data_IF_238475434396
#
_entry.id   IF_238475434396
#
_cell.length_a   1.000
_cell.length_b   1.000
_cell.length_c   1.000
_cell.angle_alpha   90.00
_cell.angle_beta   90.00
_cell.angle_gamma   90.00
#
_symmetry.space_group_name_H-M   'P 1'
#
loop_
_entity.id
_entity.type
_entity.pdbx_description
1 polymer ?
#
# COMPACT_ATOMS: atom_id res chain seq x y z
N UNK A 1 -24.51 27.36 -10.06
CA UNK A 1 -24.27 28.14 -8.46
C UNK A 1 -25.07 26.51 -8.03
N UNK A 2 -24.42 25.70 -6.72
CA UNK A 2 -24.92 24.79 -5.92
C UNK A 2 -24.03 23.51 -6.43
N UNK A 3 -23.20 24.09 -4.86
CA UNK A 3 -22.01 23.41 -4.04
C UNK A 3 -22.36 21.96 -3.29
N UNK A 4 -21.80 21.37 -4.21
CA UNK A 4 -21.80 19.77 -3.48
C UNK A 4 -21.20 19.22 -2.16
N UNK A 5 -21.98 19.62 -0.61
CA UNK A 5 -21.38 19.74 0.27
C UNK A 5 -20.92 17.93 0.34
N UNK A 6 -20.04 17.59 0.63
CA UNK A 6 -19.60 15.72 1.16
C UNK A 6 -19.89 16.16 2.69
N UNK A 7 -21.00 15.05 2.70
CA UNK A 7 -21.31 14.90 4.42
C UNK A 7 -20.57 14.10 4.91
N UNK A 8 -19.76 14.31 5.77
CA UNK A 8 -19.23 13.25 7.04
C UNK A 8 -19.73 13.03 8.15
N UNK A 9 -20.12 11.83 7.89
CA UNK A 9 -20.77 11.25 8.86
C UNK A 9 -20.38 11.24 10.55
N UNK A 10 -21.16 12.11 11.36
CA UNK A 10 -20.49 12.29 12.68
C UNK A 10 -21.61 11.00 13.46
N UNK A 11 -20.34 10.15 13.82
CA UNK A 11 -21.11 8.92 14.95
C UNK A 11 -20.66 9.69 16.04
N UNK A 12 -21.83 10.49 17.01
CA UNK A 12 -21.99 11.05 17.94
C UNK A 12 -22.70 9.59 18.83
N UNK A 13 -21.94 9.17 19.49
CA UNK A 13 -22.93 8.66 20.68
C UNK A 13 -21.73 7.79 22.18
N UNK A 14 -22.54 8.58 23.47
CA UNK A 14 -22.33 8.30 24.53
C UNK A 14 -20.86 8.85 24.96
N UNK A 15 -20.70 9.89 25.76
CA UNK A 15 -19.91 10.50 26.86
C UNK A 15 -20.00 9.05 28.16
N UNK A 16 -18.98 8.41 27.71
CA UNK A 16 -18.50 7.41 29.00
C UNK A 16 -16.47 7.93 28.89
N UNK A 17 -16.31 8.96 29.72
CA UNK A 17 -14.96 9.28 30.12
C UNK A 17 -14.59 8.74 30.59
N UNK A 18 -13.46 7.62 29.90
CA UNK A 18 -12.46 6.91 30.25
C UNK A 18 -11.01 7.87 30.62
N UNK A 19 -10.66 8.22 31.42
CA UNK A 19 -9.33 8.78 31.33
C UNK A 19 -8.50 7.92 31.91
N UNK A 20 -8.37 6.71 30.57
CA UNK A 20 -7.24 5.84 30.58
C UNK A 20 -6.06 6.29 30.31
N UNK A 21 -5.20 6.50 31.07
CA UNK A 21 -3.61 6.85 30.87
C UNK A 21 -3.00 6.65 30.37
N UNK A 22 -2.61 6.99 29.08
CA UNK A 22 -2.21 6.38 27.80
C UNK A 22 -0.80 5.86 28.17
N UNK A 23 0.51 6.62 28.95
CA UNK A 23 1.15 6.22 29.57
C UNK A 23 1.64 4.54 30.17
N UNK A 24 0.53 4.61 31.14
CA UNK A 24 0.62 2.98 31.69
C UNK A 24 0.82 1.74 30.65
N UNK A 25 -0.73 1.73 29.76
CA UNK A 25 -0.60 0.83 28.43
C UNK A 25 0.38 0.86 27.48
N UNK A 26 0.49 2.18 27.13
CA UNK A 26 2.26 2.27 25.89
C UNK A 26 3.38 1.47 27.00
N UNK A 27 3.19 1.72 28.24
CA UNK A 27 4.55 1.10 28.67
C UNK A 27 4.58 -0.10 29.21
N UNK A 28 3.82 -0.98 29.42
CA UNK A 28 3.40 -2.41 29.40
C UNK A 28 3.32 -2.91 28.63
N UNK A 29 3.38 -2.36 27.08
CA UNK A 29 3.54 -2.87 25.91
C UNK A 29 4.96 -2.51 25.40
N UNK A 30 5.52 -1.84 25.40
CA UNK A 30 6.69 -1.18 25.02
C UNK A 30 8.05 -2.51 26.27
N UNK A 31 7.88 -2.32 27.47
CA UNK A 31 8.18 -3.32 28.15
C UNK A 31 8.34 -5.11 27.91
N UNK A 32 7.25 -5.47 27.10
CA UNK A 32 7.80 -6.50 26.83
C UNK A 32 8.71 -7.22 24.79
N UNK A 33 9.16 -5.71 24.39
CA UNK A 33 9.79 -5.54 23.18
C UNK A 33 11.09 -5.08 23.43
N UNK A 34 11.55 -6.22 24.48
CA UNK A 34 13.19 -5.85 24.85
C UNK A 34 13.64 -7.67 25.67
N UNK A 35 13.42 -8.52 25.10
CA UNK A 35 14.00 -9.68 24.39
C UNK A 35 13.84 -10.26 23.35
N UNK A 36 14.37 -11.28 22.47
CA UNK A 36 15.74 -11.78 23.01
C UNK A 36 15.98 -12.42 21.36
N UNK A 37 17.30 -12.88 20.84
CA UNK A 37 17.69 -13.15 19.56
C UNK A 37 17.23 -14.68 20.06
N UNK A 38 16.58 -15.44 19.75
CA UNK A 38 16.51 -16.92 19.19
C UNK A 38 16.43 -17.55 20.21
N UNK A 39 14.93 -18.09 20.57
CA UNK A 39 13.85 -18.48 21.75
C UNK A 39 13.13 -19.27 21.02
N UNK A 40 12.23 -20.70 21.20
CA UNK A 40 11.29 -21.30 21.05
C UNK A 40 10.42 -20.15 21.91
N UNK A 41 9.31 -19.28 21.73
CA UNK A 41 8.71 -18.29 22.42
C UNK A 41 7.61 -19.41 23.33
N UNK A 42 7.67 -19.57 24.56
CA UNK A 42 6.89 -19.99 25.39
C UNK A 42 5.32 -19.76 25.21
N UNK A 43 4.92 -20.21 25.28
CA UNK A 43 3.20 -19.81 25.26
C UNK A 43 2.99 -19.47 26.53
N UNK A 44 1.88 -18.42 26.43
CA UNK A 44 1.58 -17.59 27.63
C UNK A 44 0.57 -18.47 28.23
N UNK A 45 0.51 -18.10 29.76
CA UNK A 45 -0.61 -19.15 30.35
C UNK A 45 -1.80 -18.90 30.56
N UNK A 46 -2.88 -19.63 30.36
CA UNK A 46 -4.55 -19.86 30.09
C UNK A 46 -4.97 -18.85 30.63
N UNK A 47 -4.64 -18.26 31.85
CA UNK A 47 -5.33 -17.34 32.57
C UNK A 47 -4.83 -15.92 31.91
N UNK A 48 -3.50 -15.95 31.36
CA UNK A 48 -3.77 -14.30 30.57
C UNK A 48 -4.79 -14.35 29.57
N UNK A 49 -4.53 -15.30 28.66
CA UNK A 49 -5.36 -15.09 27.18
C UNK A 49 -7.04 -15.05 27.83
N UNK A 50 -7.69 -15.75 29.00
CA UNK A 50 -8.72 -15.20 28.94
C UNK A 50 -8.72 -14.01 29.99
N UNK A 51 -8.15 -13.49 30.59
CA UNK A 51 -7.64 -11.99 31.31
C UNK A 51 -7.82 -11.22 29.77
N UNK A 52 -7.40 -11.39 28.55
CA UNK A 52 -7.02 -10.36 27.62
C UNK A 52 -8.07 -10.16 26.72
N UNK A 53 -8.70 -11.52 26.46
CA UNK A 53 -9.76 -11.50 25.44
C UNK A 53 -10.71 -10.76 25.99
N UNK A 54 -11.71 -10.40 27.29
CA UNK A 54 -12.01 -9.26 27.47
C UNK A 54 -11.92 -8.07 26.88
N UNK A 55 -10.40 -7.39 26.88
CA UNK A 55 -10.03 -6.54 26.29
C UNK A 55 -10.08 -6.20 24.76
N UNK A 56 -9.73 -7.57 24.09
CA UNK A 56 -9.76 -8.12 22.70
C UNK A 56 -10.91 -7.71 22.06
N UNK A 57 -12.19 -8.02 23.03
CA UNK A 57 -13.89 -7.96 22.61
C UNK A 57 -14.22 -6.51 22.58
N UNK A 58 -13.73 -5.74 24.16
CA UNK A 58 -13.98 -3.71 24.11
C UNK A 58 -13.47 -3.53 22.79
N UNK A 59 -12.22 -3.43 22.48
CA UNK A 59 -11.11 -3.72 21.44
C UNK A 59 -11.93 -3.45 20.23
N UNK A 60 -12.88 -4.93 20.05
CA UNK A 60 -13.12 -5.34 18.87
C UNK A 60 -14.63 -4.41 18.47
N UNK A 61 -15.55 -4.27 19.64
CA UNK A 61 -16.67 -3.30 19.67
C UNK A 61 -16.71 -2.08 19.52
N UNK A 62 -15.26 -1.41 20.06
CA UNK A 62 -14.88 0.25 19.88
C UNK A 62 -14.49 0.28 18.48
N UNK A 63 -14.20 -0.82 18.09
CA UNK A 63 -13.42 -0.18 16.22
C UNK A 63 -14.36 -1.08 15.24
N UNK A 64 -15.57 -1.34 15.51
CA UNK A 64 -16.48 -1.70 14.77
C UNK A 64 -16.68 -0.68 13.71
N UNK A 65 -16.46 -1.26 12.10
CA UNK A 65 -16.98 -0.32 10.95
C UNK A 65 -15.47 0.16 10.69
N UNK A 66 -14.21 0.44 11.25
CA UNK A 66 -12.92 1.01 10.93
C UNK A 66 -11.84 -0.64 10.20
N UNK A 67 -11.14 0.10 9.57
CA UNK A 67 -10.05 -0.84 9.50
C UNK A 67 -8.44 -0.09 9.49
N UNK A 68 -7.17 -0.48 9.12
CA UNK A 68 -5.88 -0.37 9.27
C UNK A 68 -5.26 -0.50 7.92
N UNK A 69 -5.74 -0.13 6.68
CA UNK A 69 -5.40 -0.55 5.58
C UNK A 69 -4.31 0.47 4.77
N UNK A 70 -3.42 -0.28 4.17
CA UNK A 70 -2.02 0.06 3.25
C UNK A 70 -1.59 1.99 4.24
N UNK A 71 -1.48 1.43 5.73
CA UNK A 71 -1.02 2.71 6.26
C UNK A 71 -2.00 3.48 6.96
N UNK A 72 -2.95 3.73 6.39
CA UNK A 72 -4.43 4.61 6.63
C UNK A 72 -5.77 3.67 7.72
N UNK A 73 -5.76 4.88 8.25
CA UNK A 73 -7.20 4.21 9.07
C UNK A 73 -8.78 4.43 7.84
N UNK A 74 -8.75 3.99 7.97
CA UNK A 74 -10.07 3.55 6.38
C UNK A 74 -11.42 3.52 7.45
N UNK A 75 -13.02 3.36 7.09
CA UNK A 75 -14.14 3.21 7.30
C UNK A 75 -14.66 2.16 6.29
N UNK A 76 -15.80 1.19 6.81
CA UNK A 76 -16.26 0.22 6.14
C UNK A 76 -16.43 0.85 4.36
N UNK A 77 -16.25 1.71 4.18
CA UNK A 77 -16.86 2.20 2.98
C UNK A 77 -15.52 3.01 2.22
N UNK A 78 -14.41 2.44 3.22
CA UNK A 78 -12.94 3.18 2.17
C UNK A 78 -12.76 4.21 2.60
N UNK A 79 -13.73 5.09 3.34
CA UNK A 79 -12.99 6.54 3.28
C UNK A 79 -12.25 7.17 4.43
N UNK A 80 -11.21 7.55 4.49
CA UNK A 80 -10.19 7.84 5.40
C UNK A 80 -10.52 8.49 6.42
N UNK A 81 -10.29 7.92 7.47
CA UNK A 81 -10.53 8.80 8.59
C UNK A 81 -9.00 9.08 9.41
N UNK A 82 -9.12 10.51 9.86
CA UNK A 82 -8.10 11.07 10.56
C UNK A 82 -8.01 11.48 11.99
N UNK A 83 -8.21 9.62 12.71
CA UNK A 83 -8.11 9.94 14.15
C UNK A 83 -6.97 9.29 14.63
N UNK A 84 -5.87 9.47 15.11
CA UNK A 84 -4.89 8.94 16.28
C UNK A 84 -4.82 8.32 17.49
N UNK A 85 -6.28 8.56 18.05
CA UNK A 85 -6.69 7.79 19.00
C UNK A 85 -6.94 6.51 18.78
N UNK A 86 -8.04 6.57 17.76
CA UNK A 86 -8.65 5.04 16.56
C UNK A 86 -7.64 4.06 16.23
N UNK A 87 -6.49 4.99 15.32
CA UNK A 87 -5.12 4.47 15.20
C UNK A 87 -4.65 3.64 16.63
N UNK A 88 -4.45 4.23 17.14
CA UNK A 88 -3.29 3.73 18.30
C UNK A 88 -4.48 2.29 18.87
N UNK A 89 -5.47 2.75 19.36
CA UNK A 89 -6.51 1.67 19.34
C UNK A 89 -6.17 -0.13 18.62
N UNK A 90 -6.35 1.09 17.05
CA UNK A 90 -6.62 -0.55 16.09
C UNK A 90 -4.83 -1.22 15.99
N UNK A 91 -3.56 -0.24 15.92
CA UNK A 91 -2.65 -0.87 16.17
C UNK A 91 -2.46 -2.03 17.61
N UNK A 92 -3.02 -1.27 18.63
CA UNK A 92 -3.10 -2.54 20.13
C UNK A 92 -3.71 -3.22 19.60
N UNK A 93 -5.10 -3.67 19.09
CA UNK A 93 -6.33 -4.31 18.70
C UNK A 93 -5.12 -5.48 17.61
N UNK A 94 -4.61 -5.13 16.87
CA UNK A 94 -4.17 -5.60 15.87
C UNK A 94 -2.71 -6.58 16.39
N UNK A 95 -2.27 -5.98 17.37
CA UNK A 95 -1.41 -6.42 17.83
C UNK A 95 -1.51 -7.84 18.71
N UNK A 96 -2.53 -7.45 19.76
CA UNK A 96 -3.11 -8.45 20.92
C UNK A 96 -3.66 -9.54 20.24
N UNK A 97 -4.38 -9.27 18.73
CA UNK A 97 -5.44 -10.60 18.16
C UNK A 97 -4.35 -11.51 17.21
N UNK A 98 -2.41 -10.59 17.18
CA UNK A 98 -1.73 -11.47 16.50
C UNK A 98 -1.32 -13.00 18.18
N UNK A 99 -1.17 -12.15 19.26
CA UNK A 99 -1.01 -12.81 20.30
C UNK A 99 -1.99 -14.11 20.26
N UNK A 100 -2.71 -13.98 20.20
CA UNK A 100 -4.31 -14.62 20.28
C UNK A 100 -3.80 -15.63 18.98
N UNK A 101 -3.77 -15.57 17.72
CA UNK A 101 -3.55 -16.65 16.36
C UNK A 101 -2.59 -17.27 16.82
N UNK A 102 -1.31 -17.22 17.97
CA UNK A 102 -0.31 -17.98 18.14
C UNK A 102 -0.71 -18.84 19.30
N UNK A 103 -1.82 -19.00 19.86
CA UNK A 103 -2.23 -19.66 21.07
C UNK A 103 -2.12 -20.89 20.93
N UNK A 104 -2.40 -21.81 22.02
CA UNK A 104 -2.06 -23.37 22.24
C UNK A 104 -3.84 -23.76 21.29
N UNK A 105 -4.71 -22.96 21.64
CA UNK A 105 -5.82 -23.87 21.52
C UNK A 105 -6.28 -23.47 20.31
N UNK A 106 -6.07 -22.48 19.47
CA UNK A 106 -6.22 -22.34 18.41
C UNK A 106 -5.28 -22.69 17.06
N UNK A 107 -4.27 -23.14 17.61
CA UNK A 107 -3.36 -23.89 16.72
C UNK A 107 -3.02 -24.85 17.04
N UNK A 108 -4.11 -25.70 17.89
CA UNK A 108 -4.51 -27.15 18.12
C UNK A 108 -6.18 -27.35 17.05
N UNK A 109 -6.97 -25.98 16.87
CA UNK A 109 -8.28 -26.41 16.22
C UNK A 109 -7.24 -26.22 14.55
N UNK A 110 -6.66 -25.54 14.49
CA UNK A 110 -5.95 -25.67 12.98
C UNK A 110 -5.71 -26.67 13.10
N UNK A 111 -4.48 -27.26 13.75
CA UNK A 111 -4.32 -28.90 13.51
C UNK A 111 -5.63 -29.82 13.33
N UNK A 112 -6.19 -29.67 14.12
CA UNK A 112 -7.35 -30.83 13.69
C UNK A 112 -8.38 -30.45 12.55
N UNK A 113 -8.09 -29.40 11.68
CA UNK A 113 -9.18 -29.26 10.80
C UNK A 113 -8.41 -29.68 9.70
N UNK A 114 -7.24 -30.15 9.77
CA UNK A 114 -6.58 -30.74 8.66
C UNK A 114 -5.94 -30.29 7.55
N UNK A 115 -5.91 -28.49 7.97
CA UNK A 115 -5.44 -27.88 7.14
C UNK A 115 -3.83 -27.57 6.68
N UNK A 116 -3.16 -28.44 6.04
CA UNK A 116 -1.75 -27.79 5.73
C UNK A 116 -0.74 -27.96 7.05
N UNK A 117 0.61 -27.64 7.16
CA UNK A 117 1.54 -27.48 7.90
C UNK A 117 0.63 -25.82 8.44
N UNK A 118 1.02 -25.83 9.94
CA UNK A 118 0.30 -24.84 10.23
C UNK A 118 1.00 -23.75 10.36
N UNK A 119 0.28 -22.97 9.67
CA UNK A 119 0.83 -21.39 9.07
C UNK A 119 0.65 -20.62 10.69
N UNK A 120 1.21 -19.35 10.63
CA UNK A 120 1.12 -18.73 12.10
C UNK A 120 1.33 -19.09 13.44
N UNK A 121 1.92 -20.47 13.29
CA UNK A 121 2.72 -21.35 14.28
C UNK A 121 3.90 -20.58 15.00
N UNK A 122 4.57 -19.81 14.28
CA UNK A 122 5.86 -19.53 14.82
C UNK A 122 5.19 -17.69 15.17
N UNK A 123 6.15 -16.71 15.94
CA UNK A 123 6.29 -15.44 16.34
C UNK A 123 6.58 -14.96 15.08
N UNK A 124 7.58 -15.42 14.41
CA UNK A 124 7.64 -14.64 13.31
C UNK A 124 6.74 -14.56 11.67
N UNK A 125 5.83 -15.84 11.50
CA UNK A 125 5.03 -16.05 10.86
C UNK A 125 3.85 -15.08 11.43
N UNK A 126 3.73 -14.77 12.59
CA UNK A 126 2.78 -14.10 13.23
C UNK A 126 3.34 -12.14 12.88
N UNK A 127 4.13 -11.85 12.66
CA UNK A 127 4.49 -10.19 12.61
C UNK A 127 4.03 -9.64 11.62
N UNK A 128 3.83 -8.47 11.35
CA UNK A 128 3.49 -7.27 10.23
C UNK A 128 4.08 -7.70 9.49
N UNK A 129 4.29 -7.48 8.36
CA UNK A 129 4.70 -7.42 6.46
C UNK A 129 4.13 -5.98 5.77
N UNK A 130 5.41 -5.24 5.75
CA UNK A 130 5.04 -4.30 4.95
C UNK A 130 5.84 -4.58 3.83
N UNK A 131 5.06 -4.59 2.55
CA UNK A 131 5.12 -5.03 1.44
C UNK A 131 5.58 -3.35 0.46
N UNK A 132 6.98 -3.02 0.57
CA UNK A 132 7.54 -1.86 0.43
C UNK A 132 8.65 -1.64 -0.82
N UNK A 133 9.22 -3.15 -1.31
CA UNK A 133 9.96 -3.02 -1.99
C UNK A 133 10.43 -4.64 -2.89
N UNK A 134 10.71 -4.40 -4.02
CA UNK A 134 10.85 -5.82 -4.32
C UNK A 134 11.62 -6.67 -3.98
N UNK A 135 12.39 -5.99 -2.93
CA UNK A 135 13.68 -6.72 -2.32
C UNK A 135 13.03 -7.73 -1.32
N UNK A 136 12.70 -7.33 -0.30
CA UNK A 136 11.63 -7.94 0.46
C UNK A 136 10.78 -9.02 -0.15
N UNK A 137 9.73 -8.97 -1.44
CA UNK A 137 8.92 -10.07 -1.92
C UNK A 137 9.86 -10.82 -2.21
N UNK A 138 11.21 -10.57 -2.79
CA UNK A 138 12.16 -11.55 -3.28
C UNK A 138 12.89 -12.00 -2.10
N UNK A 139 12.88 -11.92 -1.36
CA UNK A 139 13.55 -12.02 -0.19
C UNK A 139 12.95 -13.23 0.67
N UNK A 140 11.78 -13.22 0.99
CA UNK A 140 10.43 -13.74 1.27
C UNK A 140 10.10 -15.02 0.54
N UNK A 141 10.19 -14.92 -0.64
CA UNK A 141 9.96 -16.15 -1.60
C UNK A 141 11.66 -16.50 -2.58
N UNK A 142 12.60 -16.45 -1.24
CA UNK A 142 13.97 -17.23 -1.19
C UNK A 142 14.46 -17.39 -2.85
N UNK A 143 13.90 -16.23 -3.77
CA UNK A 143 14.24 -15.71 -5.32
C UNK A 143 15.78 -15.53 -5.10
N UNK A 144 16.40 -16.07 -5.83
CA UNK A 144 18.03 -15.76 -6.19
C UNK A 144 18.60 -14.73 -6.69
N UNK A 145 19.34 -14.39 -6.86
CA UNK A 145 20.01 -13.25 -6.91
C UNK A 145 20.18 -13.15 -8.53
N UNK A 146 19.95 -14.32 -9.26
CA UNK A 146 20.27 -14.57 -10.78
C UNK A 146 18.68 -14.25 -11.74
N UNK A 147 17.83 -15.13 -10.72
CA UNK A 147 16.60 -14.25 -10.67
C UNK A 147 15.95 -13.12 -10.72
N UNK A 148 16.69 -12.74 -9.61
CA UNK A 148 16.09 -10.68 -8.91
C UNK A 148 16.40 -10.10 -10.68
N UNK A 149 17.39 -10.68 -11.31
CA UNK A 149 18.16 -9.93 -12.09
C UNK A 149 16.78 -10.03 -13.42
N UNK A 150 16.35 -11.15 -13.29
CA UNK A 150 15.42 -11.23 -14.86
C UNK A 150 13.77 -10.74 -14.29
N UNK A 151 13.68 -10.90 -12.80
CA UNK A 151 12.67 -10.41 -12.41
C UNK A 151 12.58 -8.91 -12.86
N UNK A 152 13.74 -7.74 -12.23
CA UNK A 152 13.57 -6.37 -12.31
C UNK A 152 14.03 -6.11 -13.91
N UNK A 153 14.42 -6.82 -15.20
CA UNK A 153 14.66 -6.42 -16.30
C UNK A 153 13.02 -6.81 -17.12
N UNK A 154 11.97 -7.75 -16.44
CA UNK A 154 11.03 -8.04 -16.75
C UNK A 154 9.93 -6.99 -16.52
N UNK A 155 10.09 -6.95 -15.31
CA UNK A 155 9.07 -5.63 -14.77
C UNK A 155 9.56 -4.31 -15.25
N UNK A 156 10.92 -3.73 -15.29
CA UNK A 156 11.14 -2.55 -15.75
C UNK A 156 10.71 -2.26 -17.04
N UNK A 157 10.94 -3.18 -18.00
CA UNK A 157 9.92 -3.11 -19.23
C UNK A 157 8.91 -3.15 -19.41
N UNK A 158 7.68 -3.61 -18.10
CA UNK A 158 6.18 -3.06 -18.73
C UNK A 158 6.23 -1.98 -17.88
N UNK A 159 6.71 -1.88 -16.52
CA UNK A 159 6.08 -0.86 -15.80
C UNK A 159 6.53 0.33 -15.79
N UNK A 160 7.42 1.00 -17.04
CA UNK A 160 8.26 2.02 -17.14
C UNK A 160 7.52 2.45 -18.69
N UNK A 161 5.99 2.08 -19.18
CA UNK A 161 5.54 3.20 -19.91
C UNK A 161 5.27 3.97 -19.68
N UNK A 162 5.07 5.23 -20.74
CA UNK A 162 4.75 6.38 -20.55
C UNK A 162 3.56 6.57 -19.48
N UNK A 163 2.65 5.50 -20.02
CA UNK A 163 1.10 6.15 -18.89
C UNK A 163 1.14 5.47 -17.57
N UNK A 164 1.83 4.71 -17.56
CA UNK A 164 2.35 3.84 -15.96
C UNK A 164 2.85 5.03 -15.12
N UNK A 165 3.92 5.23 -15.41
CA UNK A 165 5.48 6.66 -15.15
C UNK A 165 4.36 7.47 -14.77
N UNK A 166 3.21 8.44 -15.44
CA UNK A 166 2.68 9.20 -15.84
C UNK A 166 1.43 9.37 -14.64
N UNK A 167 0.30 8.28 -14.78
CA UNK A 167 -0.59 7.87 -13.97
C UNK A 167 -0.10 7.71 -12.37
N UNK A 168 1.40 6.81 -12.01
CA UNK A 168 1.23 6.73 -10.88
C UNK A 168 1.80 8.18 -10.64
N UNK A 169 2.41 9.09 -10.99
CA UNK A 169 2.71 10.46 -10.84
C UNK A 169 1.72 11.03 -10.37
N UNK A 170 0.63 11.49 -10.99
CA UNK A 170 -0.59 11.88 -11.31
C UNK A 170 -1.06 11.10 -9.66
N UNK A 171 -1.40 10.27 -9.51
CA UNK A 171 -2.01 9.48 -8.13
C UNK A 171 -1.32 9.88 -6.78
N UNK A 172 0.03 10.03 -6.93
CA UNK A 172 0.74 10.34 -5.70
C UNK A 172 0.45 11.58 -5.49
N UNK A 173 0.20 12.76 -6.76
CA UNK A 173 0.31 14.12 -6.15
C UNK A 173 -1.17 14.81 -6.06
N UNK A 174 -2.16 13.40 -6.43
CA UNK A 174 -3.64 13.79 -5.78
C UNK A 174 -3.60 13.26 -4.57
N UNK A 175 -3.23 11.90 -4.13
CA UNK A 175 -3.23 12.04 -2.88
C UNK A 175 -2.12 12.99 -1.80
N UNK A 176 -1.52 13.16 -2.32
CA UNK A 176 -0.68 14.29 -1.43
C UNK A 176 -1.32 15.09 -1.44
N UNK A 177 -2.37 15.68 -2.16
CA UNK A 177 -2.98 16.90 -2.59
C UNK A 177 -4.15 16.94 -1.12
N UNK A 178 -4.93 15.84 -1.38
CA UNK A 178 -5.70 15.18 0.14
C UNK A 178 -5.22 15.47 1.46
N UNK A 179 -3.87 15.03 1.72
CA UNK A 179 -3.13 15.15 2.63
C UNK A 179 -2.84 16.28 2.91
N UNK A 180 -2.36 17.63 2.51
CA UNK A 180 -1.98 18.27 2.55
C UNK A 180 -3.48 19.28 2.61
N UNK A 181 -4.75 19.23 2.03
CA UNK A 181 -5.79 19.98 2.31
C UNK A 181 -6.97 19.71 3.59
N UNK A 182 -6.02 18.72 3.85
CA UNK A 182 -7.05 18.34 4.92
C UNK A 182 -6.42 18.87 6.68
N UNK A 183 -4.97 18.98 6.30
CA UNK A 183 -3.49 19.48 7.04
C UNK A 183 -4.42 21.21 7.47
N UNK A 184 -4.76 21.56 6.19
CA UNK A 184 -4.86 23.33 6.24
C UNK A 184 -6.25 23.11 6.48
N UNK A 185 -6.89 22.40 6.23
CA UNK A 185 -8.61 22.68 6.96
C UNK A 185 -8.61 22.69 8.55
N UNK A 186 -7.78 21.40 9.25
CA UNK A 186 -7.69 21.55 10.35
C UNK A 186 -6.74 21.64 11.66
N UNK A 187 -5.93 22.62 11.12
CA UNK A 187 -5.16 23.26 11.88
C UNK A 187 -5.28 24.85 11.73
N UNK A 188 -4.17 25.63 12.79
CA UNK A 188 -4.26 26.75 13.15
C UNK A 188 -3.25 27.87 11.95
N UNK A 189 -3.77 28.83 11.33
CA UNK A 189 -3.51 29.06 10.61
C UNK A 189 -1.37 30.10 10.09
N UNK A 190 -1.24 30.27 11.69
CA UNK A 190 -0.04 30.45 12.01
C UNK A 190 0.93 29.70 12.05
N UNK A 191 0.85 28.11 11.77
CA UNK A 191 1.57 26.72 11.30
C UNK A 191 1.43 26.44 9.93
N UNK A 192 0.61 27.04 8.96
CA UNK A 192 0.41 26.15 7.51
C UNK A 192 1.11 26.86 6.64
N UNK A 193 1.91 27.77 6.36
CA UNK A 193 2.44 28.84 5.83
C UNK A 193 3.37 27.80 4.22
N UNK A 194 4.17 26.68 4.90
CA UNK A 194 4.58 25.85 4.07
C UNK A 194 3.61 24.79 3.48
N UNK A 195 2.57 24.47 4.29
CA UNK A 195 1.28 23.95 3.88
C UNK A 195 0.74 24.29 2.53
N UNK A 196 0.27 25.40 2.75
CA UNK A 196 -0.09 26.34 1.79
C UNK A 196 0.83 26.71 0.39
N UNK A 197 1.79 27.19 0.70
CA UNK A 197 2.76 26.63 -0.27
C UNK A 197 2.71 25.62 -1.54
N UNK A 198 3.31 24.76 -0.47
CA UNK A 198 3.14 23.33 -0.82
C UNK A 198 1.80 22.88 -1.56
N UNK A 199 0.27 22.83 -1.08
CA UNK A 199 -0.33 23.32 -1.98
C UNK A 199 -0.47 23.68 -3.55
N UNK A 200 -0.10 24.87 -3.55
CA UNK A 200 0.36 25.58 -4.82
C UNK A 200 0.98 24.81 -5.72
N UNK A 201 2.21 24.33 -5.11
CA UNK A 201 3.11 23.44 -6.64
C UNK A 201 2.51 22.34 -6.61
N UNK A 202 1.52 21.16 -5.76
CA UNK A 202 0.54 20.43 -5.68
C UNK A 202 0.16 20.62 -6.99
N UNK A 203 -0.79 21.76 -7.20
CA UNK A 203 -1.85 22.28 -8.27
C UNK A 203 -1.09 22.61 -9.20
N UNK A 204 -0.16 23.27 -9.17
CA UNK A 204 0.84 23.57 -10.69
C UNK A 204 1.49 22.71 -11.16
N UNK A 205 1.55 21.96 -10.46
CA UNK A 205 2.57 20.24 -10.79
C UNK A 205 1.03 19.75 -11.95
N UNK A 206 -0.07 19.52 -10.92
CA UNK A 206 -1.03 18.53 -11.49
C UNK A 206 -1.69 19.09 -13.10
N UNK A 207 -1.26 20.13 -12.80
CA UNK A 207 -2.06 21.36 -14.40
C UNK A 207 -0.88 21.33 -15.50
N UNK A 208 0.34 21.36 -15.17
CA UNK A 208 1.43 21.19 -16.07
C UNK A 208 1.31 19.76 -16.53
N UNK A 209 1.16 18.86 -15.76
CA UNK A 209 1.04 17.38 -15.83
C UNK A 209 -0.39 16.88 -17.09
N UNK A 210 -1.67 17.86 -16.99
CA UNK A 210 -2.83 17.64 -17.51
C UNK A 210 -2.72 18.58 -18.66
N UNK A 211 -2.42 19.50 -18.98
CA UNK A 211 -1.96 20.44 -20.37
C UNK A 211 -1.42 19.66 -20.92
N UNK A 212 -0.15 19.46 -20.59
CA UNK A 212 0.84 18.07 -21.63
C UNK A 212 -0.13 16.63 -21.54
N UNK A 213 -1.20 16.47 -21.52
CA UNK A 213 -2.09 15.75 -22.04
C UNK A 213 -2.66 15.87 -23.64
N UNK A 214 -2.57 14.32 -24.27
CA UNK A 214 -3.06 14.50 -25.65
C UNK A 214 -4.29 14.16 -25.56
N UNK A 215 -5.26 15.19 -26.05
CA UNK A 215 -6.59 14.75 -26.08
C UNK A 215 -6.96 13.26 -26.72
N UNK A 216 -7.34 12.18 -26.27
CA UNK A 216 -7.87 11.22 -27.37
C UNK A 216 -9.04 11.46 -27.88
N UNK A 217 -9.57 12.11 -27.46
CA UNK A 217 -11.16 12.73 -28.18
C UNK A 217 -11.22 12.88 -29.58
N UNK A 218 -9.72 12.84 -30.33
CA UNK A 218 -9.63 13.54 -31.50
C UNK A 218 -9.38 12.18 -32.68
N UNK A 219 -10.17 11.26 -32.33
CA UNK A 219 -9.86 9.76 -33.15
C UNK A 219 -10.73 10.16 -34.41
N UNK A 220 -11.27 11.33 -34.57
CA UNK A 220 -12.48 11.83 -36.00
C UNK A 220 -11.19 12.79 -36.74
N UNK A 221 -10.02 13.22 -36.38
CA UNK A 221 -9.49 13.52 -36.93
C UNK A 221 -7.77 13.22 -37.12
N UNK A 222 -8.04 12.35 -38.58
CA UNK A 222 -6.47 11.82 -39.56
C UNK A 222 -5.35 12.27 -38.97
N UNK A 223 -4.56 11.69 -38.15
CA UNK A 223 -2.95 12.11 -37.79
C UNK A 223 -2.11 13.11 -38.44
N UNK A 224 -2.48 12.67 -39.79
CA UNK A 224 -1.20 13.34 -40.96
C UNK A 224 -1.71 14.68 -41.08
N UNK A 225 -2.63 14.69 -40.56
CA UNK A 225 -3.09 16.05 -41.29
C UNK A 225 -2.89 17.75 -40.01
N UNK A 226 -2.44 17.00 -38.69
CA UNK A 226 -1.60 18.35 -37.92
C UNK A 226 -1.27 19.04 -38.65
N UNK A 227 -1.20 20.69 -38.44
CA UNK A 227 -0.41 21.43 -39.17
C UNK A 227 0.93 21.20 -38.01
N UNK A 228 2.10 21.50 -38.93
CA UNK A 228 3.41 21.73 -38.27
C UNK A 228 3.37 23.28 -37.35
N UNK A 229 3.08 22.94 -36.30
CA UNK A 229 3.07 24.31 -35.38
C UNK A 229 3.60 25.31 -35.97
N UNK A 230 2.93 26.83 -36.97
CA UNK A 230 3.92 27.55 -37.53
C UNK A 230 5.35 28.36 -36.90
N UNK A 231 6.55 28.11 -37.52
CA UNK A 231 7.74 28.46 -37.33
C UNK A 231 8.06 29.82 -36.33
N UNK A 232 6.71 30.51 -36.07
CA UNK A 232 7.05 31.71 -35.35
C UNK A 232 5.72 31.97 -34.06
N UNK A 233 5.46 30.44 -33.82
CA UNK A 233 4.80 30.16 -32.35
C UNK A 233 6.25 29.87 -31.48
N UNK A 234 6.82 31.34 -31.18
CA UNK A 234 7.88 31.62 -30.28
C UNK A 234 7.57 30.29 -29.35
N UNK A 235 9.11 29.73 -29.47
CA UNK A 235 9.02 28.54 -28.37
C UNK A 235 8.96 29.14 -27.36
N UNK A 236 8.42 29.12 -26.77
CA UNK A 236 7.77 29.41 -24.85
C UNK A 236 8.56 27.87 -24.52
N UNK A 237 9.05 28.04 -23.82
CA UNK A 237 10.75 27.01 -22.87
C UNK A 237 9.85 25.69 -23.23
N UNK A 238 10.24 24.72 -24.25
CA UNK A 238 9.15 23.16 -24.28
C UNK A 238 9.29 23.13 -22.76
N UNK A 239 8.28 22.91 -22.08
CA UNK A 239 8.12 22.34 -20.84
C UNK A 239 8.76 21.13 -21.17
N UNK A 240 9.87 20.33 -20.15
CA UNK A 240 10.45 19.58 -19.87
C UNK A 240 9.85 18.63 -18.25
N UNK A 241 10.48 17.34 -18.17
CA UNK A 241 10.42 16.79 -17.50
C UNK A 241 11.41 17.55 -15.52
N UNK A 242 12.20 18.14 -16.05
CA UNK A 242 13.23 18.93 -14.57
C UNK A 242 12.29 19.81 -14.31
N UNK A 243 11.30 20.47 -15.13
CA UNK A 243 10.29 21.83 -14.95
C UNK A 243 9.79 20.53 -13.30
N UNK A 244 9.44 19.53 -13.58
CA UNK A 244 8.18 18.34 -12.44
C UNK A 244 9.22 18.32 -11.70
N UNK A 245 10.41 18.24 -11.86
CA UNK A 245 11.80 17.35 -10.79
C UNK A 245 12.13 19.17 -9.79
N UNK A 246 11.94 20.14 -10.37
CA UNK A 246 12.21 21.25 -9.60
C UNK A 246 10.70 21.48 -8.74
N UNK A 247 9.81 21.28 -9.23
CA UNK A 247 8.34 21.54 -8.21
C UNK A 247 8.63 20.44 -7.16
N UNK A 248 8.80 19.35 -7.50
CA UNK A 248 9.28 18.18 -6.32
C UNK A 248 10.45 18.44 -5.63
N UNK A 249 11.38 19.07 -5.96
CA UNK A 249 12.24 19.66 -5.10
C UNK A 249 11.96 20.91 -3.89
N UNK A 250 11.01 21.50 -4.33
CA UNK A 250 10.01 22.70 -3.71
C UNK A 250 9.69 22.02 -2.98
N UNK A 251 8.29 21.18 -3.19
CA UNK A 251 7.74 20.49 -2.18
C UNK A 251 8.22 19.99 -0.91
N UNK A 252 9.06 18.93 -1.20
CA UNK A 252 10.16 18.66 -0.36
C UNK A 252 10.84 19.90 0.81
N UNK A 253 11.05 21.41 -0.28
CA UNK A 253 11.11 21.92 1.31
C UNK A 253 10.19 22.55 1.98
N UNK A 254 9.37 22.82 1.30
CA UNK A 254 7.39 23.63 1.77
C UNK A 254 6.86 22.29 3.05
N UNK A 255 6.74 21.05 2.73
CA UNK A 255 6.73 19.95 3.20
C UNK A 255 7.09 19.59 4.19
N UNK A 256 8.35 19.73 4.16
CA UNK A 256 9.53 19.09 5.51
C UNK A 256 8.67 19.09 6.35
N UNK A 257 7.88 19.87 7.66
CA UNK A 257 7.61 19.89 8.74
C UNK A 257 7.02 18.76 8.95
N UNK A 258 6.17 18.29 8.22
CA UNK A 258 4.75 17.28 8.32
C UNK A 258 5.45 15.68 7.48
N UNK A 259 5.16 14.99 7.91
CA UNK A 259 5.51 13.52 7.77
C UNK A 259 4.33 13.10 6.53
N UNK A 260 4.34 13.49 5.86
CA UNK A 260 3.46 12.95 4.50
C UNK A 260 3.97 11.44 4.02
N UNK A 261 3.12 10.66 3.50
CA UNK A 261 3.12 9.42 3.22
C UNK A 261 3.23 9.74 1.75
N UNK A 262 2.52 10.51 0.93
CA UNK A 262 2.57 10.33 -0.55
C UNK A 262 3.40 11.75 -0.96
N UNK A 263 4.07 12.15 0.08
CA UNK A 263 5.57 12.95 0.35
C UNK A 263 6.71 11.59 -0.22
N UNK A 264 6.94 11.38 0.63
CA UNK A 264 7.59 10.00 0.29
C UNK A 264 7.92 8.66 -0.55
N UNK A 265 6.78 9.18 -1.31
CA UNK A 265 5.73 7.83 -2.61
C UNK A 265 6.78 8.93 -3.59
N UNK A 266 6.35 10.49 -3.26
CA UNK A 266 7.35 11.48 -4.53
C UNK A 266 8.58 11.49 -4.84
N UNK A 267 8.80 11.55 -3.33
CA UNK A 267 10.42 11.46 -2.98
C UNK A 267 11.10 10.24 -3.53
N UNK A 268 10.32 9.39 -3.65
CA UNK A 268 11.19 8.10 -4.53
C UNK A 268 11.02 7.56 -5.87
N UNK A 269 9.98 9.22 -6.37
CA UNK A 269 9.68 9.28 -7.83
C UNK A 269 10.99 10.24 -8.41
N UNK A 270 11.55 10.64 -7.83
CA UNK A 270 13.23 11.24 -8.17
C UNK A 270 13.76 10.68 -9.09
N UNK A 271 13.96 9.81 -8.40
CA UNK A 271 15.06 8.38 -9.13
C UNK A 271 15.27 8.71 -10.52
N UNK A 272 13.27 8.26 -10.78
CA UNK A 272 12.98 8.19 -12.29
C UNK A 272 13.02 9.51 -12.43
N UNK A 273 12.65 10.46 -12.34
CA UNK A 273 12.71 11.69 -12.91
C UNK A 273 14.14 12.80 -13.27
N UNK A 274 14.78 12.44 -12.46
CA UNK A 274 16.49 12.74 -12.86
C UNK A 274 16.48 12.19 -13.98
N UNK A 275 16.17 10.59 -14.27
CA UNK A 275 16.64 9.89 -16.06
C UNK A 275 16.39 10.69 -16.63
N UNK A 276 14.70 11.22 -16.79
CA UNK A 276 13.97 11.82 -17.70
C UNK A 276 14.00 13.15 -17.66
N UNK A 277 15.10 14.01 -17.16
CA UNK A 277 14.98 15.56 -16.72
C UNK A 277 15.17 16.29 -17.88
N UNK A 278 15.82 15.61 -19.40
CA UNK A 278 16.41 16.44 -20.33
C UNK A 278 15.05 15.85 -21.48
N UNK A 279 14.20 14.85 -21.17
CA UNK A 279 13.14 14.54 -22.02
C UNK A 279 11.89 15.88 -22.11
N UNK A 280 11.42 16.29 -22.94
CA UNK A 280 10.40 17.01 -23.57
C UNK A 280 9.20 16.15 -22.83
N UNK A 281 8.14 17.09 -22.19
CA UNK A 281 6.89 17.15 -21.79
C UNK A 281 5.40 17.51 -22.65
N UNK A 282 6.20 18.59 -23.97
CA UNK A 282 5.52 19.04 -24.21
C UNK A 282 4.43 18.57 -25.67
N UNK A 283 3.37 18.99 -25.13
CA UNK A 283 2.34 18.34 -26.49
C UNK A 283 2.16 19.56 -27.85
N UNK A 284 2.85 20.81 -28.08
CA UNK A 284 3.17 21.44 -28.88
C UNK A 284 3.72 21.21 -30.28
N UNK A 285 4.47 19.95 -30.09
CA UNK A 285 5.28 19.51 -30.88
C UNK A 285 4.02 18.11 -31.54
N UNK A 286 4.81 17.78 -32.86
CA UNK A 286 4.33 16.61 -33.49
C UNK A 286 3.48 15.27 -33.32
N UNK A 287 2.80 14.79 -33.56
CA UNK A 287 2.16 13.56 -32.80
C UNK A 287 3.80 12.75 -32.95
N UNK A 288 4.15 12.32 -33.57
CA UNK A 288 5.66 11.33 -34.15
C UNK A 288 6.55 12.00 -33.34
N UNK A 289 6.47 13.34 -33.02
CA UNK A 289 7.30 13.55 -31.95
C UNK A 289 6.99 13.24 -30.55
N UNK A 290 5.85 13.64 -30.16
CA UNK A 290 5.11 12.62 -28.97
C UNK A 290 5.35 11.35 -28.30
N UNK A 291 5.08 10.59 -29.92
CA UNK A 291 5.47 9.29 -29.50
C UNK A 291 7.14 9.21 -29.27
N UNK A 292 7.70 9.76 -30.05
CA UNK A 292 9.01 9.84 -29.76
C UNK A 292 9.64 9.93 -28.42
N UNK A 293 9.35 11.00 -27.54
CA UNK A 293 9.62 11.37 -26.75
C UNK A 293 8.64 10.33 -25.40
N UNK A 294 7.63 10.00 -25.39
CA UNK A 294 7.02 8.68 -24.64
C UNK A 294 7.93 7.44 -24.94
N UNK A 295 8.25 6.93 -25.71
CA UNK A 295 9.70 6.08 -26.48
C UNK A 295 10.87 6.59 -25.32
N UNK A 296 11.44 7.53 -25.26
CA UNK A 296 12.67 8.24 -24.56
C UNK A 296 12.64 7.94 -22.99
N UNK A 297 11.52 8.59 -22.80
CA UNK A 297 10.72 8.00 -21.13
C UNK A 297 11.11 6.37 -20.83
N UNK A 298 10.33 5.67 -21.78
CA UNK A 298 10.17 4.04 -21.38
C UNK A 298 11.90 3.61 -21.31
N UNK A 299 12.31 3.94 -22.65
CA UNK A 299 14.15 3.79 -22.92
C UNK A 299 14.89 3.58 -21.72
N UNK A 300 15.05 5.11 -21.28
CA UNK A 300 15.78 5.96 -20.28
C UNK A 300 15.07 4.99 -18.68
N UNK A 301 13.63 5.33 -18.85
CA UNK A 301 13.50 4.31 -17.09
C UNK A 301 14.04 3.22 -17.17
N UNK A 302 13.48 2.61 -18.36
CA UNK A 302 13.78 1.03 -18.38
C UNK A 302 15.50 0.75 -18.14
N UNK A 303 16.17 1.24 -18.73
CA UNK A 303 17.50 1.01 -18.33
C UNK A 303 18.08 1.51 -17.32
N UNK A 304 17.62 2.40 -17.04
CA UNK A 304 19.03 3.52 -15.24
C UNK A 304 17.77 3.52 -14.21
N UNK A 305 16.64 2.81 -14.18
CA UNK A 305 16.24 2.40 -12.64
C UNK A 305 16.91 1.47 -11.89
N UNK A 306 17.51 1.90 -10.75
CA UNK A 306 18.38 0.58 -10.06
C UNK A 306 17.75 -0.89 -9.49
N UNK A 307 18.65 -1.02 -8.56
CA UNK A 307 18.07 -2.38 -8.46
C UNK A 307 18.36 -2.63 -6.44
N UNK A 308 17.72 -2.50 -5.62
CA UNK A 308 16.54 -2.37 -5.83
C UNK A 308 16.41 -0.76 -5.65
N UNK A 309 14.96 -0.35 -6.62
CA UNK A 309 14.64 0.48 -6.63
C UNK A 309 13.32 1.62 -6.04
N UNK A 310 12.91 1.65 -4.57
CA UNK A 310 11.73 2.44 -4.60
C UNK A 310 10.74 2.71 -5.55
N UNK A 311 11.47 3.87 -6.35
CA UNK A 311 10.35 4.16 -7.96
C UNK A 311 10.10 2.73 -8.92
N UNK A 312 10.32 1.87 -8.79
CA UNK A 312 10.46 0.67 -9.38
C UNK A 312 9.42 -0.10 -8.92
N UNK A 313 9.63 0.05 -7.63
CA UNK A 313 8.30 -1.00 -6.86
C UNK A 313 6.99 0.41 -7.08
N UNK A 314 6.97 1.64 -7.00
CA UNK A 314 6.05 2.33 -7.00
C UNK A 314 5.26 1.89 -8.47
N UNK A 315 5.82 1.98 -9.21
CA UNK A 315 5.63 1.72 -10.39
C UNK A 315 4.76 0.34 -10.64
N UNK A 316 5.40 -0.54 -10.28
CA UNK A 316 5.08 -1.78 -9.97
C UNK A 316 3.53 -1.97 -9.24
N UNK A 317 3.42 -1.54 -8.32
CA UNK A 317 1.97 -1.80 -7.69
C UNK A 317 1.25 -0.81 -8.09
N UNK A 318 1.74 0.05 -8.99
CA UNK A 318 0.72 1.11 -9.73
C UNK A 318 0.24 0.28 -10.78
N UNK A 319 0.86 -0.41 -11.56
CA UNK A 319 0.74 -1.28 -12.76
C UNK A 319 0.03 -2.31 -12.36
N UNK A 320 -0.05 -3.35 -11.84
CA UNK A 320 -1.21 -4.16 -10.83
C UNK A 320 -2.08 -4.12 -10.32
N UNK A 321 -2.74 -2.21 -9.81
CA UNK A 321 -3.63 -2.48 -8.85
C UNK A 321 -3.84 -0.85 -8.80
N UNK A 322 -3.33 -0.13 -9.58
CA UNK A 322 -3.57 1.46 -9.80
C UNK A 322 -3.94 2.38 -9.23
N UNK A 323 -2.61 1.69 -7.80
CA UNK A 323 -2.41 2.78 -6.75
C UNK A 323 -1.29 2.66 -6.28
N UNK A 324 -0.64 3.42 -5.35
CA UNK A 324 1.08 3.72 -5.07
C UNK A 324 1.17 2.98 -3.83
N UNK A 325 -0.11 2.99 -3.31
CA UNK A 325 -0.08 2.27 -1.66
C UNK A 325 0.76 1.20 -1.45
N UNK A 326 1.92 1.03 -0.17
CA UNK A 326 2.54 0.22 0.11
C UNK A 326 1.70 -1.03 0.03
N UNK A 327 1.40 -2.51 0.60
CA UNK A 327 0.47 -3.62 0.82
C UNK A 327 1.04 -3.39 2.23
N UNK A 328 0.08 -4.09 3.05
CA UNK A 328 0.20 -4.29 4.32
C UNK A 328 -0.41 -5.29 4.87
N UNK A 329 0.39 -6.45 5.34
CA UNK A 329 -0.41 -7.67 5.98
C UNK A 329 -0.10 -7.88 7.35
N UNK A 330 -1.55 -8.14 8.01
CA UNK A 330 -1.28 -7.68 9.39
C UNK A 330 -0.29 -9.49 10.10
N UNK A 331 -0.43 -10.45 9.13
CA UNK A 331 0.63 -11.89 9.70
C UNK A 331 0.85 -12.13 8.74
N UNK A 332 2.36 -12.30 8.62
CA UNK A 332 3.30 -12.43 6.85
C UNK A 332 3.49 -14.07 6.96
N UNK A 333 2.64 -14.64 7.57
CA UNK A 333 2.66 -16.57 7.59
C UNK A 333 3.96 -17.24 7.08
N UNK A 334 4.13 -17.62 6.19
CA UNK A 334 4.92 -18.50 5.76
C UNK A 334 5.35 -19.24 4.14
N UNK A 335 6.13 -19.12 3.65
CA UNK A 335 6.40 -19.41 2.28
C UNK A 335 7.56 -21.10 2.55
N UNK A 336 6.81 -22.25 2.25
CA UNK A 336 7.68 -23.90 2.26
C UNK A 336 6.98 -24.57 1.00
N UNK A 337 8.09 -25.20 1.09
CA UNK A 337 7.64 -26.56 0.11
C UNK A 337 6.66 -27.51 1.05
N UNK A 338 5.51 -28.12 -0.14
CA UNK A 338 4.98 -28.80 0.52
C UNK A 338 5.67 -30.56 0.39
N UNK A 339 5.89 -31.17 1.28
CA UNK A 339 6.77 -32.13 1.90
C UNK A 339 6.68 -33.42 0.79
N UNK A 340 4.93 -33.34 0.39
CA UNK A 340 4.60 -34.38 -0.35
C UNK A 340 4.29 -33.87 -1.52
N UNK A 341 4.11 -32.56 -2.46
CA UNK A 341 3.68 -31.56 -3.62
C UNK A 341 4.57 -31.06 -4.35
N UNK A 342 4.15 -30.79 -5.45
CA UNK A 342 5.27 -30.27 -6.29
C UNK A 342 5.16 -29.02 -6.45
N UNK A 343 4.30 -28.42 -5.37
CA UNK A 343 4.45 -27.03 -5.47
C UNK A 343 4.74 -26.31 -3.98
N UNK A 344 4.79 -25.10 -3.63
CA UNK A 344 5.00 -23.88 -2.45
C UNK A 344 3.58 -23.44 -2.44
N UNK A 345 3.53 -23.56 -1.18
CA UNK A 345 2.63 -22.61 -0.19
C UNK A 345 2.93 -21.39 0.09
N UNK A 346 2.47 -20.66 -0.11
CA UNK A 346 2.12 -19.10 0.51
C UNK A 346 1.26 -18.82 1.12
N UNK A 347 1.13 -18.47 2.53
CA UNK A 347 0.22 -18.36 3.57
C UNK A 347 0.45 -16.86 4.09
N UNK A 348 -0.62 -16.12 4.06
CA UNK A 348 -0.71 -14.69 4.39
C UNK A 348 -2.03 -14.24 5.51
N UNK A 349 -2.02 -13.50 6.19
CA UNK A 349 -3.17 -13.18 7.05
C UNK A 349 -3.16 -11.33 7.48
N UNK A 350 -4.64 -11.79 7.89
CA UNK A 350 -5.83 -10.02 7.93
C UNK A 350 -6.33 -10.55 9.33
N UNK A 351 -6.03 -9.45 9.84
CA UNK A 351 -7.04 -9.52 11.24
C UNK A 351 -8.43 -8.36 10.88
N UNK A 352 -9.22 -8.88 11.29
CA UNK A 352 -10.28 -7.95 11.19
C UNK A 352 -11.25 -7.69 12.04
N UNK A 353 -12.06 -6.46 12.48
CA UNK A 353 -12.43 -6.22 13.71
C UNK A 353 -14.16 -6.13 13.52
N UNK A 354 -14.95 -7.49 12.17
CA UNK A 354 -16.05 -7.40 12.15
C UNK A 354 -16.40 -8.88 11.56
N UNK A 355 -16.96 -9.99 11.35
CA UNK A 355 -17.21 -10.78 10.33
C UNK A 355 -18.24 -10.01 9.22
N UNK A 356 -18.82 -8.63 9.36
CA UNK A 356 -19.68 -8.74 8.23
C UNK A 356 -19.12 -8.83 6.93
N UNK A 357 -20.05 -8.83 5.79
CA UNK A 357 -19.96 -9.39 4.64
C UNK A 357 -18.75 -8.60 4.22
N UNK A 358 -19.01 -6.97 4.06
CA UNK A 358 -17.92 -6.18 3.56
C UNK A 358 -16.88 -5.89 4.16
N UNK A 359 -16.69 -6.11 5.32
CA UNK A 359 -15.34 -5.96 6.14
C UNK A 359 -14.45 -7.36 5.78
N UNK A 360 -15.24 -8.47 5.66
CA UNK A 360 -14.37 -9.64 5.22
C UNK A 360 -14.24 -9.59 3.49
N UNK A 361 -15.19 -8.91 2.87
CA UNK A 361 -14.61 -8.72 1.55
C UNK A 361 -13.85 -7.84 0.78
N UNK A 362 -13.50 -6.60 2.04
CA UNK A 362 -12.39 -5.89 1.91
C UNK A 362 -11.16 -6.52 2.02
N UNK A 363 -11.35 -7.56 3.11
CA UNK A 363 -10.02 -7.99 3.67
C UNK A 363 -9.29 -9.24 2.76
N UNK A 364 -10.46 -10.27 2.43
CA UNK A 364 -9.91 -10.70 1.19
C UNK A 364 -9.62 -10.37 -0.14
N UNK A 365 -9.82 -9.02 -0.71
CA UNK A 365 -9.22 -7.87 -1.53
C UNK A 365 -8.20 -7.52 -1.04
N UNK A 366 -7.88 -7.29 -0.06
CA UNK A 366 -6.21 -6.62 0.60
C UNK A 366 -5.45 -7.89 0.22
N UNK A 367 -5.48 -9.01 0.76
CA UNK A 367 -4.98 -10.32 0.70
C UNK A 367 -4.82 -10.64 -0.44
N UNK A 368 -5.69 -10.35 -1.47
CA UNK A 368 -5.79 -10.72 -3.10
C UNK A 368 -4.76 -9.87 -3.39
N UNK A 369 -4.30 -9.12 -2.97
CA UNK A 369 -3.30 -8.02 -3.84
C UNK A 369 -1.78 -8.11 -3.12
N UNK A 370 -1.73 -8.54 -1.54
CA UNK A 370 -0.78 -9.15 -1.47
C UNK A 370 0.05 -10.48 -2.16
N UNK A 371 -1.14 -11.74 -2.24
CA UNK A 371 -0.64 -12.49 -2.57
C UNK A 371 -0.32 -12.72 -4.29
N UNK A 372 -1.33 -11.73 -4.96
CA UNK A 372 -1.30 -11.80 -6.34
C UNK A 372 0.07 -10.70 -6.69
N UNK A 373 0.88 -10.21 -5.98
CA UNK A 373 2.29 -9.45 -5.73
C UNK A 373 3.23 -10.16 -5.90
N UNK A 374 3.24 -11.65 -5.27
CA UNK A 374 3.88 -12.35 -4.63
C UNK A 374 4.17 -13.92 -6.23
N UNK A 375 2.78 -13.86 -6.66
CA UNK A 375 2.59 -14.56 -7.72
C UNK A 375 3.22 -13.88 -8.73
N UNK A 376 2.82 -12.62 -8.88
CA UNK A 376 3.68 -11.88 -10.40
C UNK A 376 4.87 -12.23 -10.03
N UNK A 377 5.78 -11.79 -9.22
CA UNK A 377 7.20 -11.90 -8.67
C UNK A 377 7.49 -13.32 -8.91
N UNK A 378 6.63 -14.50 -8.66
CA UNK A 378 7.32 -16.04 -8.50
C UNK A 378 7.66 -16.15 -10.13
N UNK A 379 6.22 -15.89 -10.80
CA UNK A 379 6.02 -16.32 -12.34
C UNK A 379 7.42 -15.17 -12.82
N UNK A 380 7.33 -14.16 -13.03
CA UNK A 380 8.65 -13.40 -13.37
C UNK A 380 9.80 -14.08 -13.33
N UNK A 381 10.05 -14.73 -12.05
CA UNK A 381 11.38 -15.71 -11.87
C UNK A 381 11.46 -16.46 -12.90
N UNK A 382 10.63 -17.21 -13.42
CA UNK A 382 10.90 -18.16 -14.39
C UNK A 382 11.02 -19.65 -13.31
N UNK A 383 10.43 -19.16 -12.21
CA UNK A 383 9.94 -20.83 -10.96
C UNK A 383 9.02 -21.61 -11.82
N UNK A 384 9.34 -23.00 -11.78
CA UNK A 384 8.85 -24.02 -12.21
C UNK A 384 7.71 -24.48 -11.74
N UNK A 385 7.74 -24.05 -10.70
CA UNK A 385 6.59 -25.26 -9.61
C UNK A 385 5.21 -24.51 -9.38
N UNK A 386 4.20 -24.46 -8.93
CA UNK A 386 3.24 -23.80 -8.81
C UNK A 386 3.51 -23.65 -7.42
N UNK A 387 2.56 -22.54 -6.84
CA UNK A 387 2.34 -21.44 -6.13
C UNK A 387 1.37 -21.69 -5.03
N UNK A 388 0.91 -22.35 -4.39
CA UNK A 388 -0.41 -22.05 -3.64
C UNK A 388 -0.42 -21.13 -2.92
N UNK A 389 -1.48 -20.49 -3.04
CA UNK A 389 -2.07 -19.03 -2.64
C UNK A 389 -3.28 -19.18 -1.41
N UNK A 390 -2.41 -18.80 -0.18
CA UNK A 390 -3.87 -18.88 1.08
C UNK A 390 -3.88 -17.62 1.82
N UNK A 391 -4.93 -17.04 2.14
CA UNK A 391 -5.11 -16.06 2.47
C UNK A 391 -6.18 -16.11 3.74
N UNK A 392 -5.69 -15.99 4.99
CA UNK A 392 -5.87 -16.34 6.78
C UNK A 392 -7.09 -14.94 7.17
N UNK A 393 -8.00 -14.94 7.09
CA UNK A 393 -8.83 -14.02 7.82
C UNK A 393 -8.94 -13.95 9.37
N UNK A 394 -8.74 -13.31 10.20
CA UNK A 394 -8.96 -13.40 11.89
C UNK A 394 -10.39 -12.72 12.38
N UNK A 395 -11.30 -13.23 12.61
CA UNK A 395 -12.06 -12.11 13.35
C UNK A 395 -12.67 -13.14 14.65
N UNK A 396 -12.67 -12.28 15.55
CA UNK A 396 -13.57 -12.90 17.18
C UNK A 396 -15.12 -13.16 16.73
N UNK A 397 -15.18 -14.15 16.89
CA UNK A 397 -16.65 -14.57 16.97
C UNK A 397 -17.51 -14.52 15.39
N UNK A 398 -16.84 -15.53 14.23
CA UNK A 398 -16.67 -15.55 13.43
C UNK A 398 -16.99 -17.04 12.94
N UNK A 399 -18.14 -17.04 12.07
CA UNK A 399 -18.17 -18.60 11.57
C UNK A 399 -16.79 -19.37 10.75
N UNK A 400 -16.90 -20.24 11.13
CA UNK A 400 -15.29 -20.78 10.28
C UNK A 400 -15.85 -21.17 8.62
N UNK A 401 -15.10 -20.05 7.76
CA UNK A 401 -15.97 -20.59 6.44
C UNK A 401 -14.68 -20.55 5.26
N UNK A 402 -14.66 -21.53 4.15
CA UNK A 402 -14.02 -21.09 3.28
C UNK A 402 -14.93 -20.21 1.95
N UNK A 403 -13.47 -19.64 1.43
CA UNK A 403 -13.59 -18.28 0.64
C UNK A 403 -12.88 -18.56 -0.53
N UNK A 404 -13.15 -19.11 -2.08
CA UNK A 404 -12.91 -18.69 -3.02
C UNK A 404 -13.12 -17.31 -3.48
N UNK A 405 -11.88 -16.60 -4.28
CA UNK A 405 -11.66 -15.15 -4.78
C UNK A 405 -9.84 -15.40 -5.70
N UNK A 406 -10.68 -15.16 -7.24
CA UNK A 406 -9.68 -15.30 -8.63
C UNK A 406 -8.54 -16.27 -8.64
N UNK A 407 -9.22 -17.61 -7.91
CA UNK A 407 -8.78 -18.59 -8.41
C UNK A 407 -7.71 -19.19 -7.11
N UNK A 408 -7.62 -18.37 -5.92
CA UNK A 408 -6.92 -18.68 -4.66
C UNK A 408 -8.24 -18.72 -3.73
N UNK A 409 -7.25 -18.99 -2.12
CA UNK A 409 -8.50 -19.86 -1.30
C UNK A 409 -8.28 -18.86 -0.28
N UNK A 410 -9.16 -18.53 0.51
CA UNK A 410 -9.11 -17.58 1.69
C UNK A 410 -9.95 -18.64 2.69
N UNK A 411 -9.79 -18.38 4.04
CA UNK A 411 -10.31 -18.95 5.20
C UNK A 411 -10.60 -18.11 6.54
N UNK A 412 -11.61 -17.98 6.49
CA UNK A 412 -12.03 -17.08 8.01
C UNK A 412 -12.29 -17.74 8.88
N UNK A 413 -11.44 -17.18 10.04
CA UNK A 413 -11.27 -18.08 11.13
C UNK A 413 -11.63 -17.43 12.67
N UNK A 414 -12.21 -18.14 13.75
CA UNK A 414 -12.75 -17.75 14.80
C UNK A 414 -11.32 -17.33 15.61
N UNK A 415 -11.38 -16.07 16.16
CA UNK A 415 -10.53 -15.40 17.06
C UNK A 415 -10.52 -16.34 18.82
N UNK A 416 -12.15 -17.03 18.69
CA UNK A 416 -12.13 -17.37 20.21
C UNK A 416 -11.64 -18.50 20.42
N UNK A 417 -11.00 -18.73 21.84
CA UNK A 417 -10.23 -20.06 22.81
C UNK A 417 -10.80 -20.64 22.48
#
# INVERSE_FOLDING_TARGET
MLGNVHHITRHLNSLLCFRASPGRFSRSVNALFHSSVGSQEEALPCEWYRNKLSVLTKLTRALQGVDLVDGKLEDINGEIVYDDAIKQKMQAFKSLARIFVGSPSLQQKLKQQGRGRLAFGTASEREPFLVNSLTKVCNFLDISSQQRKMVRCTVCSQVTQYRIWRGALEDILNNLKEEVDWLLEHSEEKKTQGAKLGQQVILSCLKFLSESSVSYEVESSTSWMRPVPARYAKASASAKWEDVLDMVNDLRRYLLEHDFYHLEKLLSMKEGLLQIKDVFLDNTIGFREVRHQEHLVHRKLSKMLGSPSPCLFTLLVYFLYGSVRDIEVDLCGGFYKEEKGEFFCLSMGRILTSADEKMVRRGVKQLDRALGLFEFVWETAGMKETLNLQGHLWCLGAEEKTITYRGKTFYLHDLSL
#
